data_IF_931999985927
#
_entry.id   IF_931999985927
#
_cell.length_a   1.000
_cell.length_b   1.000
_cell.length_c   1.000
_cell.angle_alpha   90.00
_cell.angle_beta   90.00
_cell.angle_gamma   90.00
#
_symmetry.space_group_name_H-M   'P 1'
#
loop_
_entity.id
_entity.type
_entity.pdbx_description
1 polymer ?
#
# COMPACT_ATOMS: atom_id res chain seq x y z
N UNK A 1 3.99 -2.81 -5.77
CA UNK A 1 3.42 -1.83 -7.20
C UNK A 1 2.02 -2.25 -7.72
N UNK A 2 1.30 -3.41 -6.66
CA UNK A 2 -0.11 -3.34 -6.90
C UNK A 2 -1.37 -2.97 -6.08
N UNK A 3 -0.67 -2.36 -4.99
CA UNK A 3 -1.19 -1.47 -3.99
C UNK A 3 -1.64 0.14 -4.66
N UNK A 4 -0.51 0.83 -4.92
CA UNK A 4 -1.13 1.80 -5.49
C UNK A 4 -2.02 2.10 -7.03
N UNK A 5 -1.72 0.77 -7.79
CA UNK A 5 -2.72 0.66 -8.61
C UNK A 5 -4.50 0.60 -8.55
N UNK A 6 -4.83 0.06 -7.51
CA UNK A 6 -5.75 -0.76 -6.96
C UNK A 6 -6.36 0.88 -6.13
N UNK A 7 -5.21 1.41 -5.65
CA UNK A 7 -6.11 2.94 -4.54
C UNK A 7 -6.35 4.09 -6.22
N UNK A 8 -5.27 4.15 -6.99
CA UNK A 8 -5.60 4.88 -8.51
C UNK A 8 -7.05 4.55 -9.49
N UNK A 9 -6.51 2.97 -8.97
CA UNK A 9 -8.04 2.90 -10.11
C UNK A 9 -9.45 3.27 -9.10
N UNK A 10 -9.26 3.17 -7.99
CA UNK A 10 -10.76 3.94 -6.58
C UNK A 10 -11.34 4.77 -6.75
N UNK A 11 -9.57 5.76 -7.14
CA UNK A 11 -9.89 7.15 -7.13
C UNK A 11 -10.33 8.07 -8.46
N UNK A 12 -9.59 7.44 -9.78
CA UNK A 12 -10.78 7.76 -10.80
C UNK A 12 -11.95 7.45 -10.64
N UNK A 13 -12.44 6.05 -10.82
CA UNK A 13 -13.72 5.54 -10.36
C UNK A 13 -14.61 7.04 -9.57
N UNK A 14 -14.46 6.74 -9.03
CA UNK A 14 -14.78 8.02 -7.19
C UNK A 14 -15.05 9.22 -8.67
N UNK A 15 -13.93 9.95 -9.13
CA UNK A 15 -14.03 11.20 -10.06
C UNK A 15 -15.02 10.95 -11.11
N UNK A 16 -15.32 9.67 -11.95
CA UNK A 16 -16.36 9.42 -12.95
C UNK A 16 -17.70 9.32 -12.32
N UNK A 17 -17.60 8.90 -10.96
CA UNK A 17 -19.19 8.69 -10.63
C UNK A 17 -19.28 9.73 -9.63
N UNK A 18 -18.51 10.78 -9.16
CA UNK A 18 -18.98 12.12 -9.37
C UNK A 18 -19.82 12.83 -10.38
N UNK A 19 -19.16 12.85 -11.69
CA UNK A 19 -19.32 13.60 -12.21
C UNK A 19 -20.12 12.82 -13.90
N UNK A 20 -20.90 11.99 -12.98
CA UNK A 20 -21.82 11.45 -13.50
C UNK A 20 -23.36 11.73 -12.72
N UNK A 21 -23.13 12.07 -11.59
CA UNK A 21 -24.57 12.73 -10.92
C UNK A 21 -24.25 11.27 -9.82
N UNK A 22 -23.71 10.36 -9.45
CA UNK A 22 -23.98 9.94 -8.40
C UNK A 22 -22.97 9.90 -7.06
N UNK A 23 -23.21 10.83 -6.65
CA UNK A 23 -22.37 10.95 -5.25
C UNK A 23 -22.38 10.15 -4.57
N UNK A 24 -23.20 9.57 -3.76
CA UNK A 24 -23.17 8.50 -2.77
C UNK A 24 -21.84 7.50 -3.13
N UNK A 25 -22.39 6.79 -4.49
CA UNK A 25 -21.68 6.07 -4.85
C UNK A 25 -19.66 7.22 -4.88
N UNK A 26 -19.75 7.61 -5.71
CA UNK A 26 -18.07 9.03 -5.56
C UNK A 26 -17.80 8.40 -4.34
N UNK A 27 -18.37 8.78 -3.39
CA UNK A 27 -18.56 9.11 -1.96
C UNK A 27 -18.01 7.65 -1.31
N UNK A 28 -18.37 6.40 -1.30
CA UNK A 28 -18.14 5.40 -0.76
C UNK A 28 -16.79 4.86 -1.44
N UNK A 29 -16.70 5.26 -3.17
CA UNK A 29 -15.43 5.13 -4.07
C UNK A 29 -14.42 5.41 -3.06
N UNK A 30 -14.45 6.99 -3.03
CA UNK A 30 -13.51 7.67 -1.95
C UNK A 30 -12.95 6.89 -0.31
N UNK A 31 -14.22 6.49 -0.18
CA UNK A 31 -13.73 6.38 1.31
C UNK A 31 -12.96 4.82 1.12
N UNK A 32 -13.26 3.71 0.55
CA UNK A 32 -12.55 2.63 0.22
C UNK A 32 -11.21 2.85 -0.74
N UNK A 33 -11.14 3.97 -1.33
CA UNK A 33 -9.65 4.42 -1.69
C UNK A 33 -8.49 4.51 -0.73
N UNK A 34 -9.59 5.57 0.49
CA UNK A 34 -8.81 6.14 2.01
C UNK A 34 -8.21 4.48 2.89
N UNK A 35 -9.20 3.80 2.57
CA UNK A 35 -9.14 2.35 3.01
C UNK A 35 -8.35 1.74 2.93
N UNK A 36 -8.09 1.34 1.36
CA UNK A 36 -7.12 0.93 0.69
C UNK A 36 -5.67 1.46 0.98
N UNK A 37 -5.30 2.79 0.71
CA UNK A 37 -4.12 4.03 1.22
C UNK A 37 -3.85 3.60 2.57
N UNK A 38 -4.51 3.59 3.65
CA UNK A 38 -4.26 3.14 4.73
C UNK A 38 -3.87 1.60 5.10
N UNK A 39 -4.57 0.59 4.72
CA UNK A 39 -4.38 -0.95 4.78
C UNK A 39 -3.14 -0.89 4.52
N UNK A 40 -2.80 -0.49 2.89
CA UNK A 40 -1.95 -0.36 2.26
C UNK A 40 -0.11 -0.22 2.88
N UNK A 41 -0.42 1.08 3.46
CA UNK A 41 0.80 1.65 3.70
C UNK A 41 1.12 0.99 5.16
N UNK A 42 0.19 0.56 5.69
CA UNK A 42 0.04 -0.49 7.29
C UNK A 42 0.93 -1.54 6.86
N UNK A 43 0.98 -2.49 5.81
CA UNK A 43 1.59 -3.57 5.63
C UNK A 43 2.52 -3.53 4.84
N UNK A 44 3.10 -2.13 4.11
CA UNK A 44 4.02 -1.80 3.64
C UNK A 44 5.26 -1.41 4.37
N UNK A 45 4.62 -0.73 5.47
CA UNK A 45 5.63 -0.31 6.85
C UNK A 45 6.09 -1.96 7.76
N UNK A 46 5.19 -2.80 7.58
CA UNK A 46 5.52 -4.20 8.31
C UNK A 46 6.08 -4.83 7.22
N UNK A 47 6.29 -5.01 6.07
CA UNK A 47 7.38 -5.54 4.71
C UNK A 47 8.37 -4.67 5.02
N UNK A 48 8.50 -3.76 5.43
CA UNK A 48 10.06 -2.96 4.98
C UNK A 48 10.69 -2.66 6.71
N UNK A 49 10.20 -3.65 8.14
CA UNK A 49 10.72 -3.41 9.07
C UNK A 49 11.56 -4.51 9.33
N UNK A 50 12.39 -5.73 8.02
CA UNK A 50 13.60 -5.94 8.17
C UNK A 50 14.54 -5.01 7.61
N UNK A 51 14.37 -4.44 7.03
CA UNK A 51 15.15 -3.40 5.98
C UNK A 51 15.21 -2.69 7.04
N UNK A 52 14.19 -1.92 7.46
CA UNK A 52 14.40 -0.93 8.27
C UNK A 52 15.10 -0.78 9.71
N UNK A 53 15.21 -2.14 10.49
CA UNK A 53 15.67 -2.35 11.36
C UNK A 53 17.25 -2.50 11.32
N UNK A 54 17.59 -3.66 10.20
CA UNK A 54 18.69 -3.66 9.50
C UNK A 54 19.67 -2.16 9.09
N UNK A 55 19.25 -1.32 8.41
CA UNK A 55 19.55 0.01 7.90
C UNK A 55 20.00 0.81 9.65
N UNK A 56 19.14 0.73 10.45
CA UNK A 56 19.52 1.02 11.95
C UNK A 56 20.36 0.52 12.36
N UNK A 57 21.01 -0.74 12.44
CA UNK A 57 22.19 -1.69 12.95
C UNK A 57 22.99 -1.16 12.27
N UNK A 58 23.18 -0.75 10.96
CA UNK A 58 24.21 -0.38 10.23
C UNK A 58 24.68 1.24 10.87
N UNK A 59 23.33 2.15 11.15
CA UNK A 59 24.27 3.42 11.45
C UNK A 59 24.59 3.39 12.71
N UNK A 60 23.99 2.56 13.65
CA UNK A 60 24.82 2.55 15.11
C UNK A 60 26.04 2.07 14.99
N UNK A 61 26.67 1.00 14.25
CA UNK A 61 27.65 0.78 13.82
C UNK A 61 28.79 1.45 13.67
N UNK A 62 28.71 2.29 12.74
CA UNK A 62 29.14 3.28 11.95
C UNK A 62 29.35 4.71 13.00
N UNK A 63 28.43 4.79 13.58
CA UNK A 63 28.49 5.84 15.28
C UNK A 63 29.42 5.31 16.39
N UNK A 64 29.41 4.19 16.58
CA UNK A 64 30.38 3.49 17.77
C UNK A 64 31.74 3.05 17.26
N UNK A 65 32.24 3.64 16.41
CA UNK A 65 33.17 3.63 15.63
C UNK A 65 33.74 1.76 15.64
N UNK A 66 32.83 0.86 15.01
CA UNK A 66 33.72 -0.32 14.85
C UNK A 66 34.15 -0.27 14.03
N UNK A 67 35.02 -1.58 13.47
CA UNK A 67 35.69 -1.54 12.54
C UNK A 67 34.83 -1.58 10.92
N UNK A 68 35.50 -0.95 10.49
CA UNK A 68 34.82 -0.85 8.55
C UNK A 68 34.62 -1.99 7.73
N UNK A 69 35.18 -3.51 8.34
CA UNK A 69 35.54 -4.71 7.87
C UNK A 69 33.74 -5.01 8.55
N UNK A 70 33.60 -5.42 9.62
CA UNK A 70 32.14 -5.48 10.22
C UNK A 70 31.10 -5.20 9.64
N UNK A 71 31.12 -3.97 9.32
CA UNK A 71 30.12 -2.95 9.04
C UNK A 71 30.15 -3.28 7.47
N UNK A 72 30.97 -3.42 6.70
CA UNK A 72 31.11 -4.06 5.67
C UNK A 72 30.43 -5.62 5.39
N UNK A 73 30.55 -6.14 5.95
CA UNK A 73 30.45 -7.72 6.39
C UNK A 73 28.13 -7.97 6.45
N UNK A 74 27.97 -6.45 7.35
CA UNK A 74 26.79 -6.44 7.50
C UNK A 74 25.99 -5.75 6.27
N UNK A 75 26.96 -4.81 5.41
CA UNK A 75 26.17 -4.44 4.42
C UNK A 75 25.83 -5.24 3.44
N UNK A 76 26.46 -6.47 3.20
CA UNK A 76 26.62 -7.50 2.46
C UNK A 76 25.30 -8.79 2.53
N UNK A 77 25.00 -8.23 4.13
CA UNK A 77 23.35 -9.25 4.07
C UNK A 77 22.13 -7.98 3.58
N UNK A 78 21.77 -8.46 2.56
CA UNK A 78 20.66 -7.07 2.13
C UNK A 78 19.16 -7.73 2.39
N UNK A 79 18.60 -7.52 3.52
CA UNK A 79 17.53 -7.92 3.85
C UNK A 79 16.84 -7.44 2.45
N UNK A 80 15.56 -8.56 2.24
CA UNK A 80 14.36 -8.09 1.71
C UNK A 80 12.88 -7.91 2.41
N UNK A 81 12.25 -6.86 1.94
CA UNK A 81 11.01 -6.64 2.55
C UNK A 81 10.25 -8.01 2.92
N UNK A 82 9.74 -8.40 3.58
CA UNK A 82 9.04 -9.55 3.93
C UNK A 82 7.19 -9.38 4.28
N UNK A 83 6.75 -9.62 3.40
CA UNK A 83 5.16 -9.44 3.16
C UNK A 83 4.57 -10.00 3.89
N UNK A 84 4.75 -11.53 4.49
CA UNK A 84 4.49 -12.41 5.73
C UNK A 84 4.32 -11.53 6.98
N UNK A 85 5.21 -10.40 7.13
CA UNK A 85 4.70 -9.60 8.58
C UNK A 85 3.62 -8.99 8.71
N UNK A 86 3.07 -8.72 7.64
CA UNK A 86 2.08 -8.04 7.78
C UNK A 86 0.42 -8.66 8.24
N UNK A 87 -0.30 -8.13 9.06
CA UNK A 87 -1.03 -8.77 10.34
C UNK A 87 -2.13 -9.29 9.11
N UNK A 88 -2.41 -10.24 9.57
CA UNK A 88 -3.76 -11.34 8.54
C UNK A 88 -4.90 -10.23 8.16
N UNK A 89 -5.50 -10.07 9.09
CA UNK A 89 -6.62 -9.08 9.15
C UNK A 89 -6.69 -7.90 8.82
N UNK A 90 -5.16 -7.13 8.48
CA UNK A 90 -5.12 -6.16 7.79
C UNK A 90 -5.27 -6.20 6.02
N UNK A 91 -4.15 -7.73 5.47
CA UNK A 91 -4.31 -8.11 4.23
C UNK A 91 -5.98 -8.14 3.72
N UNK A 92 -6.58 -9.15 4.75
CA UNK A 92 -7.64 -9.48 4.12
C UNK A 92 -9.01 -7.92 4.35
N UNK A 93 -8.38 -7.13 4.66
CA UNK A 93 -9.37 -5.90 4.68
C UNK A 93 -8.80 -5.29 3.68
N UNK A 94 -7.68 -4.79 3.37
CA UNK A 94 -6.88 -4.53 1.69
C UNK A 94 -7.96 -5.08 0.96
N UNK A 95 -7.61 -6.91 1.01
CA UNK A 95 -8.56 -7.63 -0.28
C UNK A 95 -9.61 -7.48 -0.80
N UNK A 96 -10.41 -7.20 0.54
CA UNK A 96 -12.41 -6.71 0.54
C UNK A 96 -12.24 -4.94 -0.10
N UNK A 97 -11.11 -4.17 0.85
CA UNK A 97 -11.58 -2.87 0.10
C UNK A 97 -11.05 -2.98 -1.51
N UNK A 98 -10.24 -3.51 -2.20
CA UNK A 98 -9.41 -4.12 -3.12
C UNK A 98 -10.54 -4.45 -4.48
N UNK A 99 -11.93 -5.82 -4.18
CA UNK A 99 -12.56 -6.04 -4.52
C UNK A 99 -13.80 -5.22 -4.88
N UNK A 100 -13.81 -4.60 -3.74
CA UNK A 100 -15.39 -3.51 -3.76
C UNK A 100 -14.57 -2.44 -4.64
N UNK A 101 -13.60 -1.88 -4.32
CA UNK A 101 -13.01 -0.63 -5.16
C UNK A 101 -13.10 -0.99 -7.07
N UNK A 102 -12.57 -2.01 -7.35
CA UNK A 102 -12.51 -2.77 -8.83
C UNK A 102 -13.89 -3.06 -9.16
N UNK A 103 -14.87 -3.38 -8.21
CA UNK A 103 -16.42 -3.48 -8.17
C UNK A 103 -16.90 -2.13 -8.85
N UNK A 104 -16.70 -0.81 -7.98
CA UNK A 104 -17.00 0.34 -7.93
C UNK A 104 -16.64 1.04 -9.48
N UNK A 105 -15.48 0.87 -9.31
CA UNK A 105 -14.78 1.20 -10.75
C UNK A 105 -15.61 0.50 -11.79
N UNK A 106 -15.31 -0.37 -12.08
CA UNK A 106 -16.34 -1.19 -12.98
C UNK A 106 -17.73 -0.56 -13.56
N UNK A 107 -18.41 -0.27 -12.01
CA UNK A 107 -19.30 0.80 -12.28
C UNK A 107 -19.53 1.81 -12.61
N UNK A 108 -18.74 2.47 -12.23
CA UNK A 108 -18.40 3.90 -12.97
C UNK A 108 -18.15 3.44 -14.26
N UNK A 109 -17.48 2.63 -15.05
CA UNK A 109 -17.11 2.66 -16.69
C UNK A 109 -18.48 2.54 -16.85
N UNK A 110 -19.29 1.66 -16.62
CA UNK A 110 -20.46 0.63 -17.53
C UNK A 110 -21.80 2.48 -17.75
N UNK A 111 -21.60 3.13 -16.29
CA UNK A 111 -22.36 4.11 -16.63
C UNK A 111 -21.72 5.33 -17.37
N UNK A 112 -20.39 5.15 -17.27
CA UNK A 112 -20.08 6.03 -18.56
C UNK A 112 -20.18 5.82 -19.71
N UNK A 113 -20.28 4.98 -20.31
CA UNK A 113 -20.15 4.09 -21.41
C UNK A 113 -22.05 4.17 -22.00
N UNK A 114 -23.00 4.06 -20.92
CA UNK A 114 -24.07 4.47 -21.05
C UNK A 114 -24.81 5.78 -21.53
N UNK A 115 -23.90 6.71 -21.19
CA UNK A 115 -23.95 8.34 -21.28
C UNK A 115 -24.03 8.50 -22.95
#
# INVERSE_FOLDING_TARGET
>A
MGGWIGIATTVIGAALLFSLGHPWFGGAALGIAVLQFWSFGIMHNYAYEPVARHMRALDELRKDGFPEADAKMLEAIKPEPNPMLAPNWVTVLNLLATLVGAGLFVVALVLWVMK
#
